data_IF_643702269807
#
_entry.id   IF_643702269807
#
_cell.length_a   1.000
_cell.length_b   1.000
_cell.length_c   1.000
_cell.angle_alpha   90.00
_cell.angle_beta   90.00
_cell.angle_gamma   90.00
#
_symmetry.space_group_name_H-M   'P 1'
#
loop_
_entity.id
_entity.type
_entity.pdbx_description
1 polymer ?
#
# COMPACT_ATOMS: atom_id res chain seq x y z
N UNK A 1 10.61 -12.76 21.85
CA UNK A 1 9.22 -13.23 20.82
C UNK A 1 8.20 -11.79 20.72
N UNK A 2 8.77 -11.01 20.38
CA UNK A 2 7.36 -10.28 20.47
C UNK A 2 6.49 -10.32 19.05
N UNK A 3 5.21 -10.98 19.66
CA UNK A 3 3.84 -11.32 18.75
C UNK A 3 3.40 -9.69 18.61
N UNK A 4 3.66 -9.57 16.94
CA UNK A 4 2.51 -8.50 16.74
C UNK A 4 1.33 -8.64 16.49
N UNK A 5 0.57 -8.06 17.69
CA UNK A 5 -0.97 -8.54 17.19
C UNK A 5 -0.96 -7.23 16.59
N UNK A 6 -1.56 -6.90 15.24
CA UNK A 6 -2.23 -5.35 15.38
C UNK A 6 -3.03 -5.14 15.48
N UNK A 7 -2.91 -4.18 16.39
CA UNK A 7 -3.97 -3.25 16.83
C UNK A 7 -5.25 -3.29 16.13
N UNK A 8 -6.32 -4.09 15.85
CA UNK A 8 -7.38 -4.19 15.28
C UNK A 8 -8.51 -3.00 15.81
N UNK A 9 -8.40 -1.71 15.03
CA UNK A 9 -9.45 -0.85 14.85
C UNK A 9 -10.70 -1.55 15.01
N UNK A 10 -11.69 -1.88 15.66
CA UNK A 10 -12.77 -2.52 15.69
C UNK A 10 -13.52 -1.72 14.48
N UNK A 11 -13.28 -0.53 13.69
CA UNK A 11 -14.45 -0.23 12.63
C UNK A 11 -14.02 -1.13 11.40
N UNK A 12 -14.29 -2.19 11.66
CA UNK A 12 -14.23 -3.55 10.57
C UNK A 12 -14.34 -2.39 8.66
N UNK A 13 -13.64 -2.89 8.39
CA UNK A 13 -13.55 -2.51 6.50
C UNK A 13 -12.04 -2.72 5.95
N UNK A 14 -11.18 -2.97 6.68
CA UNK A 14 -9.48 -2.46 6.26
C UNK A 14 -9.19 -4.17 5.34
N UNK A 15 -9.04 -3.67 4.19
CA UNK A 15 -8.67 -5.48 3.28
C UNK A 15 -7.05 -5.37 3.07
N UNK A 16 -6.16 -6.62 3.39
CA UNK A 16 -4.99 -6.41 2.96
C UNK A 16 -4.73 -6.86 1.03
N UNK A 17 -4.13 -6.21 0.84
CA UNK A 17 -3.57 -6.52 -0.38
C UNK A 17 -2.74 -5.90 -1.22
N UNK A 18 -2.48 -6.47 -2.68
CA UNK A 18 -0.80 -6.16 -3.28
C UNK A 18 -1.32 -5.72 -4.21
N UNK A 19 -0.68 -4.82 -4.81
CA UNK A 19 -1.48 -3.65 -5.98
C UNK A 19 -0.30 -4.29 -6.74
N UNK A 20 -0.62 -4.54 -8.05
CA UNK A 20 -0.13 -4.75 -8.99
C UNK A 20 -0.23 -4.01 -10.69
N UNK A 21 0.71 -4.41 -11.58
CA UNK A 21 0.60 -4.12 -13.23
C UNK A 21 0.52 -5.55 -13.91
N UNK A 22 -0.26 -4.80 -15.08
CA UNK A 22 0.49 -5.99 -16.14
C UNK A 22 2.11 -6.32 -16.20
N UNK A 23 2.53 -7.52 -16.60
CA UNK A 23 3.39 -8.55 -16.88
C UNK A 23 4.04 -8.40 -15.66
N UNK A 24 3.58 -8.91 -14.72
CA UNK A 24 3.87 -9.41 -12.98
C UNK A 24 4.99 -8.35 -12.46
N UNK A 25 4.71 -7.16 -12.58
CA UNK A 25 4.63 -6.01 -11.65
C UNK A 25 4.50 -5.85 -10.32
N UNK A 26 5.12 -5.27 -9.24
CA UNK A 26 4.19 -5.22 -8.32
C UNK A 26 4.85 -4.05 -7.63
N UNK A 27 3.77 -3.46 -6.91
CA UNK A 27 4.11 -2.36 -5.65
C UNK A 27 4.47 -2.84 -4.56
N UNK A 28 6.04 -2.25 -4.19
CA UNK A 28 6.86 -2.57 -3.06
C UNK A 28 7.15 -1.66 -1.98
N UNK A 29 7.37 -1.68 -0.84
CA UNK A 29 7.98 -0.41 0.04
C UNK A 29 9.16 -0.81 0.12
N UNK A 30 9.93 -0.03 0.69
CA UNK A 30 11.64 0.29 1.28
C UNK A 30 11.45 1.54 1.71
N UNK A 31 12.56 1.28 3.13
CA UNK A 31 12.70 2.22 3.53
C UNK A 31 14.18 2.95 3.56
N UNK A 32 14.31 3.68 2.75
CA UNK A 32 15.70 4.32 2.39
C UNK A 32 16.04 5.76 3.38
N UNK A 33 17.40 5.46 3.98
CA UNK A 33 17.39 7.04 5.33
C UNK A 33 16.02 7.26 5.81
N UNK A 34 15.47 6.44 6.56
CA UNK A 34 14.18 7.17 7.11
C UNK A 34 13.00 6.87 6.89
N UNK A 35 13.04 7.60 5.42
CA UNK A 35 12.39 7.57 4.65
C UNK A 35 11.38 6.66 3.56
N UNK A 36 10.08 6.20 3.81
CA UNK A 36 9.50 5.23 2.99
C UNK A 36 9.45 5.65 1.56
N UNK A 37 10.07 4.52 0.66
CA UNK A 37 10.27 4.59 -0.71
C UNK A 37 9.18 3.61 -1.74
N UNK A 38 8.29 4.05 -2.30
CA UNK A 38 8.01 2.94 -3.30
C UNK A 38 8.70 2.56 -4.56
N UNK A 39 8.72 1.35 -4.88
CA UNK A 39 9.02 0.78 -6.01
C UNK A 39 8.18 -0.37 -6.47
N UNK A 40 9.02 -0.73 -8.09
CA UNK A 40 8.18 -1.56 -8.67
C UNK A 40 8.98 -2.58 -9.14
N UNK A 41 8.64 -3.59 -8.28
CA UNK A 41 9.49 -5.15 -8.61
C UNK A 41 8.69 -5.92 -9.49
N UNK A 42 9.49 -6.24 -10.05
CA UNK A 42 9.23 -7.71 -11.42
C UNK A 42 9.40 -8.78 -10.82
N UNK A 43 8.38 -9.56 -11.05
CA UNK A 43 8.83 -11.18 -10.76
C UNK A 43 9.04 -11.71 -9.24
N UNK A 44 7.45 -11.72 -8.75
CA UNK A 44 7.44 -12.36 -7.46
C UNK A 44 6.48 -13.63 -8.41
N UNK A 45 7.14 -15.44 -7.66
CA UNK A 45 5.89 -16.26 -8.10
C UNK A 45 4.77 -15.80 -7.66
N UNK A 46 3.81 -15.82 -7.92
CA UNK A 46 2.92 -15.27 -6.97
C UNK A 46 1.61 -16.51 -6.30
N UNK A 47 2.44 -17.68 -6.93
CA UNK A 47 2.00 -19.13 -6.17
C UNK A 47 2.97 -19.09 -5.05
N UNK A 48 3.98 -18.33 -5.32
CA UNK A 48 4.91 -18.64 -3.67
C UNK A 48 4.24 -17.09 -2.96
N UNK A 49 3.47 -16.62 -3.25
CA UNK A 49 2.90 -15.57 -2.22
C UNK A 49 2.06 -16.38 -1.67
N UNK A 50 2.53 -17.44 -0.87
CA UNK A 50 2.04 -17.95 0.11
C UNK A 50 2.27 -16.96 1.33
N UNK A 51 1.70 -16.08 2.35
CA UNK A 51 2.63 -14.82 2.28
C UNK A 51 2.93 -15.53 3.90
N UNK A 52 4.47 -15.94 3.90
CA UNK A 52 4.96 -16.18 5.11
C UNK A 52 5.75 -15.04 5.55
N UNK A 53 5.50 -14.64 6.27
CA UNK A 53 6.21 -13.55 7.22
C UNK A 53 7.54 -13.67 7.64
N UNK A 54 8.34 -15.09 6.88
CA UNK A 54 9.72 -15.47 7.03
C UNK A 54 10.60 -14.50 5.75
N UNK A 55 9.72 -14.30 4.42
CA UNK A 55 10.49 -13.81 3.53
C UNK A 55 10.49 -12.63 3.26
N UNK A 56 10.11 -11.30 3.60
CA UNK A 56 10.30 -9.94 3.91
C UNK A 56 8.70 -9.73 2.74
N UNK A 57 7.90 -10.29 3.04
CA UNK A 57 6.51 -10.45 1.81
C UNK A 57 5.79 -9.30 2.15
N UNK A 58 5.78 -8.85 3.42
CA UNK A 58 5.19 -7.75 3.99
C UNK A 58 5.17 -5.81 3.36
N UNK A 59 6.24 -5.97 3.26
CA UNK A 59 6.71 -5.49 1.78
C UNK A 59 5.55 -4.67 0.69
N UNK A 60 5.22 -5.88 0.18
CA UNK A 60 3.88 -5.37 -0.85
C UNK A 60 2.84 -5.39 -0.64
N UNK A 61 2.51 -5.87 0.68
CA UNK A 61 1.01 -5.79 1.36
C UNK A 61 0.51 -4.01 1.80
N UNK A 62 -0.42 -3.91 1.44
CA UNK A 62 -1.36 -2.45 1.88
C UNK A 62 -2.45 -2.63 2.41
N UNK A 63 -2.47 -2.47 3.70
CA UNK A 63 -3.77 -2.08 3.83
C UNK A 63 -4.91 -1.32 3.11
N UNK A 64 -5.90 -1.69 2.39
CA UNK A 64 -7.04 -0.90 2.17
C UNK A 64 -8.06 -0.58 2.87
N UNK A 65 -8.32 0.81 3.03
CA UNK A 65 -9.28 1.17 3.46
C UNK A 65 -9.99 2.28 2.99
N UNK A 66 -11.41 1.74 3.02
CA UNK A 66 -12.74 2.21 2.67
C UNK A 66 -12.91 3.37 3.44
N UNK A 67 -13.05 4.37 3.32
CA UNK A 67 -13.81 5.62 4.77
C UNK A 67 -15.48 5.92 4.01
N UNK A 68 -16.36 6.29 5.26
CA UNK A 68 -17.62 6.34 4.72
C UNK A 68 -18.13 7.28 3.35
N UNK A 69 -17.23 7.89 2.92
CA UNK A 69 -17.55 8.85 2.05
C UNK A 69 -17.29 8.00 0.36
N UNK A 70 -17.04 6.57 0.92
CA UNK A 70 -16.45 5.68 -0.81
C UNK A 70 -14.83 6.33 -1.35
N UNK A 71 -14.16 6.80 -0.60
CA UNK A 71 -12.66 7.34 -0.77
C UNK A 71 -12.10 6.50 -0.18
N UNK A 72 -10.82 5.71 -0.60
CA UNK A 72 -10.08 4.31 -0.65
C UNK A 72 -8.64 5.14 -0.05
N UNK A 73 -8.23 4.39 1.23
CA UNK A 73 -6.41 4.75 1.20
C UNK A 73 -6.10 3.47 0.90
N UNK A 74 -4.75 3.50 0.76
CA UNK A 74 -3.56 2.61 0.38
C UNK A 74 -2.75 2.94 1.81
N UNK A 75 -2.26 2.18 3.28
CA UNK A 75 -1.48 2.18 4.07
C UNK A 75 -0.54 1.02 3.81
N UNK A 76 1.02 1.32 4.14
CA UNK A 76 1.92 0.06 3.79
C UNK A 76 1.76 -0.60 5.37
N UNK A 77 1.85 -2.10 5.08
CA UNK A 77 1.46 -2.96 6.53
C UNK A 77 2.77 -3.19 7.28
N UNK A 78 4.10 -2.98 6.27
CA UNK A 78 5.22 -3.04 6.77
C UNK A 78 5.79 -1.66 7.74
N UNK A 79 5.52 -0.37 6.84
CA UNK A 79 5.61 0.29 7.44
C UNK A 79 4.18 1.29 7.95
N UNK A 80 3.35 1.06 9.26
CA UNK A 80 2.53 1.93 8.94
C UNK A 80 2.40 3.27 9.24
N UNK A 81 1.35 3.78 9.24
CA UNK A 81 1.42 5.73 9.02
C UNK A 81 2.10 6.00 7.71
N UNK A 82 2.44 5.09 6.72
CA UNK A 82 2.86 5.72 5.76
C UNK A 82 2.00 5.37 4.37
N UNK A 83 1.34 6.29 3.58
CA UNK A 83 0.18 5.89 2.55
C UNK A 83 0.77 6.01 1.01
N UNK A 84 0.49 5.71 0.38
CA UNK A 84 0.04 5.75 -0.89
C UNK A 84 -0.67 7.77 -1.64
N UNK A 85 0.20 8.18 -2.56
CA UNK A 85 -0.15 9.43 -2.45
C UNK A 85 0.59 10.22 -3.55
N UNK A 86 0.00 11.40 -3.78
CA UNK A 86 0.38 11.88 -5.16
C UNK A 86 0.36 13.50 -4.89
N UNK A 87 1.19 13.87 -5.83
CA UNK A 87 0.99 15.38 -5.45
C UNK A 87 0.05 16.31 -5.82
N UNK A 88 -0.23 17.48 -5.31
CA UNK A 88 -1.69 18.66 -5.98
C UNK A 88 -1.54 18.89 -7.70
N UNK A 89 0.14 19.02 -7.76
CA UNK A 89 0.78 19.12 -9.09
C UNK A 89 1.02 18.26 -10.02
N UNK A 90 0.34 18.60 -11.41
CA UNK A 90 0.43 17.43 -12.55
C UNK A 90 1.89 17.22 -12.84
N UNK A 91 2.00 15.41 -13.53
CA UNK A 91 2.83 15.26 -13.93
C UNK A 91 4.07 15.04 -12.82
N UNK A 92 3.39 15.05 -11.08
CA UNK A 92 3.97 14.16 -10.51
C UNK A 92 4.63 12.46 -10.43
N UNK A 93 5.20 12.81 -9.46
CA UNK A 93 5.79 11.14 -9.19
C UNK A 93 4.41 10.67 -8.31
N UNK A 94 3.95 9.50 -8.23
CA UNK A 94 3.11 8.63 -6.69
C UNK A 94 4.06 8.25 -6.00
N UNK A 95 4.03 8.46 -4.79
CA UNK A 95 4.86 8.46 -3.61
C UNK A 95 4.48 8.14 -2.40
N UNK A 96 5.25 7.29 -1.60
CA UNK A 96 4.69 7.18 -0.07
C UNK A 96 5.14 8.68 0.62
N UNK A 97 3.79 8.87 1.35
CA UNK A 97 3.77 9.79 2.84
C UNK A 97 3.19 9.23 4.19
N UNK A 98 3.58 10.39 4.80
CA UNK A 98 2.81 10.26 5.91
C UNK A 98 2.13 11.20 6.24
N UNK A 99 0.80 11.04 6.81
CA UNK A 99 -0.52 11.55 6.73
C UNK A 99 -0.58 13.62 7.08
N UNK A 100 0.65 13.50 7.39
CA UNK A 100 1.23 15.06 8.58
C UNK A 100 2.07 15.31 7.15
N UNK A 101 1.95 14.77 5.63
CA UNK A 101 2.87 15.71 4.54
C UNK A 101 1.74 17.12 4.18
N UNK A 102 2.52 17.87 4.35
CA UNK A 102 1.39 19.28 3.75
C UNK A 102 1.74 18.82 2.30
N UNK A 103 0.40 19.21 1.62
CA UNK A 103 -0.24 19.22 -0.26
C UNK A 103 0.34 18.03 -0.76
N UNK A 104 0.49 16.11 -0.01
CA UNK A 104 0.17 15.31 -0.32
C UNK A 104 -1.42 14.56 -0.46
N UNK A 105 -2.06 14.01 -0.97
CA UNK A 105 -3.38 13.56 -1.38
C UNK A 105 -3.26 12.10 -1.21
N UNK A 106 -4.07 11.60 -0.57
CA UNK A 106 -3.77 9.87 0.26
C UNK A 106 -5.15 9.05 -0.18
N UNK A 107 -5.69 9.91 -0.50
CA UNK A 107 -7.48 9.61 -0.69
C UNK A 107 -7.65 9.28 -1.86
N UNK A 108 -8.20 8.16 -3.10
CA UNK A 108 -8.63 7.61 -4.23
C UNK A 108 -10.00 6.90 -4.21
N UNK A 109 -10.33 7.26 -5.39
CA UNK A 109 -11.57 6.82 -5.94
C UNK A 109 -11.28 5.65 -6.87
N UNK A 110 -11.79 4.52 -6.16
CA UNK A 110 -11.21 3.28 -7.04
C UNK A 110 -12.36 2.08 -7.41
N UNK A 111 -12.36 2.29 -9.01
CA UNK A 111 -12.94 2.03 -9.80
C UNK A 111 -12.94 0.13 -10.52
N UNK A 112 -13.60 -0.85 -10.89
CA UNK A 112 -14.18 -1.38 -11.44
C UNK A 112 -13.48 -1.43 -12.59
N UNK A 113 -13.08 -1.72 -13.64
CA UNK A 113 -13.37 -1.96 -15.12
C UNK A 113 -13.42 -3.09 -15.61
N UNK A 114 -14.86 -3.63 -15.81
CA UNK A 114 -15.41 -4.43 -16.39
C UNK A 114 -15.19 -5.04 -17.66
N UNK A 115 -14.27 -5.69 -17.75
CA UNK A 115 -13.40 -5.98 -19.07
C UNK A 115 -14.56 -6.95 -19.11
N UNK A 116 -14.94 -7.10 -20.73
CA UNK A 116 -16.25 -7.87 -21.96
C UNK A 116 -15.43 -8.96 -21.44
#
# INVERSE_FOLDING_TARGET
MSRYSPTFDNNATAKTVILSFPENLHISCSKVDGTVVMNLEVNINCSEMQISLEQDMDRFLFFMRTTEINTTMFESVKYQGWFISTSSEERESVEMCQVDAHQRIISFDVFRENTP
#
